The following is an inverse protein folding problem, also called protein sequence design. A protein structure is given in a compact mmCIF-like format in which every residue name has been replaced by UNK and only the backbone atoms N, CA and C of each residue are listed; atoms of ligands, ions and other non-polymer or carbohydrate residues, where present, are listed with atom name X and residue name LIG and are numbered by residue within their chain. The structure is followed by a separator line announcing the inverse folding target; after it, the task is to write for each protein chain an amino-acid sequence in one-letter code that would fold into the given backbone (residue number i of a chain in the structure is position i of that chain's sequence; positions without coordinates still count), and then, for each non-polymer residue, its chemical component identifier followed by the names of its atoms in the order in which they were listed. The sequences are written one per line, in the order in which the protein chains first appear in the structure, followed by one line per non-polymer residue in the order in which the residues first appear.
data_IF_174446250770
#
_entry.id   IF_174446250770
#
_cell.length_a   1.000
_cell.length_b   1.000
_cell.length_c   1.000
_cell.angle_alpha   90.00
_cell.angle_beta   90.00
_cell.angle_gamma   90.00
#
_symmetry.space_group_name_H-M   'P 1'
#
loop_
_entity.id
_entity.type
_entity.pdbx_description
1 polymer ?
#
# COMPACT_ATOMS: atom_id res chain seq x y z
N UNK A 1 -29.11 41.45 82.77
CA UNK A 1 -28.46 41.99 81.75
C UNK A 1 -27.85 41.38 80.68
N UNK A 2 -28.55 40.84 79.82
CA UNK A 2 -28.42 39.79 78.37
C UNK A 2 -27.90 40.63 77.55
N UNK A 3 -26.67 40.32 77.32
CA UNK A 3 -26.59 41.21 75.84
C UNK A 3 -26.05 39.97 74.67
N UNK A 4 -27.37 40.00 73.69
CA UNK A 4 -27.32 39.28 72.74
C UNK A 4 -26.23 39.46 71.35
N UNK A 5 -25.30 38.69 70.75
CA UNK A 5 -24.58 38.87 69.92
C UNK A 5 -25.05 38.30 68.85
N UNK A 6 -25.22 39.55 68.00
CA UNK A 6 -25.90 38.71 66.42
C UNK A 6 -24.91 38.63 65.76
N UNK A 7 -24.63 37.42 64.76
CA UNK A 7 -23.23 36.76 64.01
C UNK A 7 -23.84 36.74 62.12
N UNK A 8 -23.29 38.16 61.67
CA UNK A 8 -23.45 38.56 60.21
C UNK A 8 -22.98 37.60 59.49
N UNK A 9 -23.09 36.48 58.92
CA UNK A 9 -22.83 35.23 58.22
C UNK A 9 -22.38 36.11 56.45
N UNK A 10 -21.51 36.29 56.69
CA UNK A 10 -21.33 36.65 55.07
C UNK A 10 -21.05 35.33 53.77
N UNK A 11 -22.46 35.35 52.92
CA UNK A 11 -21.99 34.08 51.98
C UNK A 11 -21.62 34.86 50.83
N UNK A 12 -20.24 34.80 50.71
CA UNK A 12 -19.62 34.79 49.36
C UNK A 12 -20.00 34.09 48.48
N UNK A 13 -20.79 34.33 47.43
CA UNK A 13 -20.90 33.42 46.58
C UNK A 13 -19.59 33.71 45.36
N UNK A 14 -18.78 31.78 45.28
CA UNK A 14 -17.89 31.48 44.66
C UNK A 14 -18.70 31.87 42.77
N UNK A 15 -19.05 32.33 42.01
CA UNK A 15 -19.18 32.31 40.52
C UNK A 15 -18.21 31.43 40.38
N UNK A 16 -17.90 30.19 40.21
CA UNK A 16 -17.20 29.30 39.12
C UNK A 16 -17.58 29.94 37.44
N UNK A 17 -16.19 30.79 37.26
CA UNK A 17 -16.40 30.74 35.32
C UNK A 17 -15.93 29.29 34.70
N UNK A 18 -16.92 28.46 34.16
CA UNK A 18 -16.50 27.72 33.35
C UNK A 18 -15.85 27.64 32.96
N UNK A 19 -14.34 27.79 32.57
CA UNK A 19 -13.61 27.50 31.34
C UNK A 19 -13.91 26.84 30.05
N UNK A 20 -15.19 27.21 28.87
CA UNK A 20 -14.80 26.05 28.25
C UNK A 20 -13.60 25.91 27.86
N UNK A 21 -14.04 24.45 28.07
CA UNK A 21 -12.98 23.85 26.80
C UNK A 21 -12.87 23.58 25.13
N UNK A 22 -11.83 23.76 24.63
CA UNK A 22 -11.68 24.36 23.28
C UNK A 22 -12.42 23.14 23.00
N UNK A 23 -13.51 23.42 22.10
CA UNK A 23 -14.55 22.47 21.19
C UNK A 23 -13.00 21.11 20.52
N UNK A 24 -13.11 20.36 21.16
CA UNK A 24 -12.41 18.95 19.95
C UNK A 24 -12.67 19.46 18.32
N UNK A 25 -10.79 19.21 17.74
CA UNK A 25 -11.28 19.88 16.30
C UNK A 25 -12.30 18.57 15.76
N UNK A 26 -12.98 19.35 14.92
CA UNK A 26 -14.05 18.10 13.83
C UNK A 26 -13.39 17.11 13.48
N UNK A 27 -13.28 15.82 13.30
CA UNK A 27 -12.91 14.55 13.22
C UNK A 27 -12.89 14.69 12.06
N UNK A 28 -11.78 14.66 11.30
CA UNK A 28 -11.42 13.78 9.69
C UNK A 28 -11.94 13.31 9.13
N UNK A 29 -12.33 13.44 8.06
CA UNK A 29 -13.12 11.60 6.59
C UNK A 29 -11.93 10.90 6.64
N UNK A 30 -12.92 9.95 6.62
CA UNK A 30 -11.90 9.00 5.94
C UNK A 30 -11.21 8.85 6.20
N UNK A 31 -10.72 8.86 7.40
CA UNK A 31 -9.13 8.92 8.51
C UNK A 31 -8.15 9.13 7.50
N UNK A 32 -8.12 10.22 6.82
CA UNK A 32 -6.99 11.39 6.52
C UNK A 32 -6.75 10.73 5.16
N UNK A 33 -7.64 9.91 4.47
CA UNK A 33 -7.22 9.62 3.06
C UNK A 33 -7.71 11.17 2.24
N UNK A 34 -7.31 10.65 0.88
CA UNK A 34 -6.98 11.81 -0.01
C UNK A 34 -8.68 11.87 -1.04
N UNK A 35 -9.79 12.83 -0.35
CA UNK A 35 -11.20 12.45 -0.85
C UNK A 35 -11.32 12.56 -2.20
N UNK A 36 -10.43 13.16 -3.20
CA UNK A 36 -10.21 13.05 -4.64
C UNK A 36 -9.89 11.65 -4.80
N UNK A 37 -9.09 11.45 -4.23
CA UNK A 37 -8.26 10.18 -4.37
C UNK A 37 -9.15 8.95 -4.44
N UNK A 38 -10.03 9.00 -3.06
CA UNK A 38 -10.99 8.17 -3.57
C UNK A 38 -12.68 8.11 -3.92
N UNK A 39 -12.76 9.49 -4.39
CA UNK A 39 -13.33 9.34 -5.93
C UNK A 39 -12.81 8.67 -7.15
N UNK A 40 -11.96 8.96 -7.25
CA UNK A 40 -11.21 8.09 -7.81
C UNK A 40 -10.63 6.83 -8.06
N UNK A 41 -11.55 6.65 -7.01
CA UNK A 41 -11.43 4.38 -6.77
C UNK A 41 -9.44 4.34 -6.08
N UNK A 42 -8.98 5.32 -5.40
CA UNK A 42 -7.76 5.16 -5.08
C UNK A 42 -7.73 5.28 -3.52
N UNK A 43 -6.64 4.71 -3.00
CA UNK A 43 -6.48 4.95 -1.55
C UNK A 43 -5.43 5.81 -1.47
N UNK A 44 -5.28 6.84 -1.42
CA UNK A 44 -3.92 8.13 -0.95
C UNK A 44 -3.82 8.70 0.14
N UNK A 45 -3.35 8.24 1.44
CA UNK A 45 -3.01 8.94 2.78
C UNK A 45 -2.61 10.20 2.71
N UNK A 46 -2.65 11.11 3.45
CA UNK A 46 -2.26 12.48 3.54
C UNK A 46 -1.69 12.89 4.88
N UNK A 47 -1.18 13.53 4.54
CA UNK A 47 -1.44 14.38 6.39
C UNK A 47 -1.96 14.97 6.27
N UNK A 48 -2.82 15.36 5.94
CA UNK A 48 -3.76 16.45 6.03
C UNK A 48 -3.55 18.31 6.35
N UNK A 49 -2.48 18.37 5.36
CA UNK A 49 -2.31 19.63 5.28
C UNK A 49 -2.59 20.55 4.34
N UNK A 50 -3.52 19.83 3.47
CA UNK A 50 -4.89 20.55 2.45
C UNK A 50 -5.60 19.80 2.84
N UNK A 51 -7.13 20.68 3.33
CA UNK A 51 -8.20 20.29 3.77
C UNK A 51 -9.40 21.27 2.65
N UNK A 52 -10.29 20.88 2.70
CA UNK A 52 -11.70 21.36 2.81
C UNK A 52 -12.83 21.01 3.94
N UNK A 53 -14.04 21.77 3.84
CA UNK A 53 -14.76 21.85 5.38
C UNK A 53 -15.96 21.76 4.42
N UNK A 54 -16.94 21.11 4.16
CA UNK A 54 -18.40 20.83 3.77
C UNK A 54 -19.10 21.40 4.81
N UNK A 55 -20.44 22.51 4.54
CA UNK A 55 -21.65 22.77 4.98
C UNK A 55 -21.70 22.30 6.30
N UNK A 56 -21.77 21.12 6.61
CA UNK A 56 -21.81 20.30 8.16
C UNK A 56 -20.64 20.40 8.85
N UNK A 57 -19.44 20.75 8.37
CA UNK A 57 -18.62 21.20 9.22
C UNK A 57 -17.53 19.89 9.34
N UNK A 58 -17.75 18.80 8.48
CA UNK A 58 -16.55 17.81 8.57
C UNK A 58 -15.62 18.03 6.93
N UNK A 59 -14.48 17.38 8.05
CA UNK A 59 -13.18 18.08 7.43
C UNK A 59 -12.36 17.17 6.61
N UNK A 60 -12.75 16.82 5.19
CA UNK A 60 -12.26 16.11 3.96
C UNK A 60 -10.29 16.80 4.14
N UNK A 61 -9.24 15.71 3.57
CA UNK A 61 -7.87 15.97 3.02
C UNK A 61 -7.88 15.46 1.72
N UNK A 62 -6.55 16.40 1.42
CA UNK A 62 -5.96 16.12 -0.11
C UNK A 62 -4.76 15.63 -0.06
N UNK A 63 -4.35 15.21 -1.15
CA UNK A 63 -2.46 14.50 -1.28
C UNK A 63 -2.19 16.06 -2.12
N UNK A 64 -2.78 16.89 -2.69
CA UNK A 64 -2.49 17.93 -3.87
C UNK A 64 -3.36 19.10 -3.80
N UNK A 65 -3.01 20.45 -4.08
CA UNK A 65 -3.54 21.72 -4.46
C UNK A 65 -4.66 20.72 -5.96
N UNK A 66 -3.88 20.02 -6.80
CA UNK A 66 -4.35 19.64 -8.24
C UNK A 66 -5.52 18.93 -7.88
N UNK A 67 -5.09 17.59 -6.81
CA UNK A 67 -6.03 16.75 -6.42
C UNK A 67 -7.44 17.63 -5.21
N UNK A 68 -6.98 18.89 -4.92
CA UNK A 68 -8.26 19.64 -4.62
C UNK A 68 -9.33 20.91 -4.97
N UNK A 69 -8.09 21.05 -6.30
CA UNK A 69 -8.92 21.45 -7.36
C UNK A 69 -9.77 20.91 -8.38
N UNK A 70 -9.45 19.51 -8.81
CA UNK A 70 -10.61 18.41 -9.56
C UNK A 70 -11.32 18.45 -8.61
N UNK A 71 -11.36 18.36 -7.33
CA UNK A 71 -12.11 17.87 -5.94
C UNK A 71 -13.55 19.12 -6.43
N UNK A 72 -13.25 19.89 -6.37
CA UNK A 72 -14.05 21.32 -6.43
C UNK A 72 -14.36 20.98 -7.39
N UNK A 73 -14.62 20.83 -8.43
CA UNK A 73 -14.91 21.13 -10.28
C UNK A 73 -16.60 20.66 -9.70
N UNK A 74 -16.50 19.51 -8.97
CA UNK A 74 -17.95 18.81 -8.65
C UNK A 74 -17.73 18.17 -7.08
N UNK A 75 -17.80 18.90 -6.11
CA UNK A 75 -17.69 18.42 -4.60
C UNK A 75 -18.70 17.42 -4.53
N UNK A 76 -20.14 17.21 -4.72
CA UNK A 76 -21.05 16.62 -4.69
C UNK A 76 -21.13 15.24 -5.07
N UNK A 77 -20.85 15.28 -6.15
CA UNK A 77 -20.64 14.15 -7.25
C UNK A 77 -19.53 13.31 -6.48
N UNK A 78 -18.20 14.47 -6.14
CA UNK A 78 -17.01 13.31 -6.04
C UNK A 78 -17.04 12.81 -4.41
N UNK A 79 -17.37 13.38 -3.64
CA UNK A 79 -17.69 13.08 -2.22
C UNK A 79 -18.86 11.99 -2.57
N UNK A 80 -20.07 12.05 -3.18
CA UNK A 80 -20.74 10.32 -3.22
C UNK A 80 -19.90 9.43 -4.06
N UNK A 81 -18.95 9.57 -4.63
CA UNK A 81 -18.24 8.28 -5.70
C UNK A 81 -16.86 8.20 -4.25
N UNK A 82 -16.56 9.08 -3.74
CA UNK A 82 -15.70 8.54 -2.31
C UNK A 82 -15.90 8.17 -1.16
N UNK A 83 -17.91 8.16 -0.81
CA UNK A 83 -18.14 7.41 -0.04
C UNK A 83 -18.56 6.13 -0.23
N UNK A 84 -18.57 5.75 -1.81
CA UNK A 84 -19.10 4.97 -1.98
C UNK A 84 -18.30 3.38 -2.20
N UNK A 85 -16.84 4.10 -2.39
CA UNK A 85 -15.35 3.44 -2.81
C UNK A 85 -15.47 3.34 -1.20
N UNK A 86 -14.98 4.17 -0.47
CA UNK A 86 -14.83 3.81 0.96
C UNK A 86 -15.67 2.70 1.97
N UNK A 87 -17.26 2.80 1.51
CA UNK A 87 -17.61 2.07 1.53
C UNK A 87 -17.46 0.63 1.29
N UNK A 88 -17.08 0.53 0.13
CA UNK A 88 -16.55 -0.96 -0.55
C UNK A 88 -15.35 -1.34 0.51
N UNK A 89 -14.58 -0.53 0.62
CA UNK A 89 -13.27 -0.60 1.21
C UNK A 89 -13.22 -0.27 2.66
N UNK A 90 -14.51 -0.70 3.69
CA UNK A 90 -14.59 -1.06 5.07
C UNK A 90 -13.51 -2.01 4.83
N UNK A 91 -12.65 -1.73 5.92
CA UNK A 91 -11.35 -2.57 6.43
C UNK A 91 -12.16 -3.87 6.99
N UNK A 92 -12.67 -3.31 8.39
CA UNK A 92 -13.29 -4.17 9.45
C UNK A 92 -14.48 -5.10 8.78
N UNK A 93 -15.39 -4.56 7.76
CA UNK A 93 -16.27 -5.69 6.59
C UNK A 93 -15.86 -6.38 6.17
N UNK A 94 -14.53 -5.81 5.20
CA UNK A 94 -13.84 -6.39 3.99
C UNK A 94 -13.29 -8.16 4.90
N UNK A 95 -12.57 -7.11 5.68
CA UNK A 95 -11.67 -8.71 6.74
C UNK A 95 -12.56 -9.42 6.78
N UNK A 96 -13.63 -9.43 7.47
CA UNK A 96 -15.01 -10.45 7.50
C UNK A 96 -15.61 -11.34 6.66
N UNK A 97 -15.71 -10.35 5.67
CA UNK A 97 -15.99 -11.04 4.15
C UNK A 97 -14.77 -11.79 3.67
N UNK A 98 -13.65 -11.39 3.79
CA UNK A 98 -12.34 -12.12 2.96
C UNK A 98 -12.32 -13.10 3.51
N UNK A 99 -12.89 -13.48 4.98
CA UNK A 99 -12.56 -15.26 5.71
C UNK A 99 -13.42 -16.00 4.60
N UNK A 100 -14.24 -15.94 4.05
CA UNK A 100 -14.92 -16.93 3.60
C UNK A 100 -14.68 -17.23 1.97
N UNK A 101 -13.70 -16.52 1.29
CA UNK A 101 -12.65 -16.76 0.02
C UNK A 101 -10.83 -17.17 0.39
N UNK A 102 -10.69 -17.15 -0.53
CA UNK A 102 -9.39 -17.91 -0.97
C UNK A 102 -8.83 -17.27 -1.78
N UNK A 103 -7.31 -16.62 -1.91
CA UNK A 103 -6.26 -16.00 -3.36
C UNK A 103 -6.79 -17.41 -4.45
N UNK A 104 -6.92 -18.65 -4.39
CA UNK A 104 -7.49 -19.56 -5.40
C UNK A 104 -9.13 -18.62 -5.80
N UNK A 105 -9.90 -18.41 -5.27
CA UNK A 105 -11.11 -17.67 -6.03
C UNK A 105 -10.60 -16.27 -6.41
N UNK A 106 -10.36 -15.83 -5.74
CA UNK A 106 -9.68 -14.19 -6.26
C UNK A 106 -9.04 -14.21 -7.95
N UNK A 107 -7.97 -15.60 -7.95
CA UNK A 107 -7.07 -15.74 -9.34
C UNK A 107 -8.40 -16.08 -9.92
N UNK A 108 -9.31 -17.12 -10.04
CA UNK A 108 -10.45 -17.35 -10.35
C UNK A 108 -11.60 -16.40 -11.30
N UNK A 109 -11.54 -15.24 -10.55
CA UNK A 109 -12.12 -13.97 -10.83
C UNK A 109 -11.55 -13.67 -11.85
N UNK A 110 -10.03 -13.05 -11.80
CA UNK A 110 -9.11 -12.32 -12.69
C UNK A 110 -9.23 -13.29 -13.93
N UNK A 111 -8.52 -14.72 -14.02
CA UNK A 111 -8.46 -15.13 -14.85
C UNK A 111 -9.91 -15.36 -16.00
N UNK A 112 -11.10 -15.34 -15.27
CA UNK A 112 -12.39 -15.21 -15.89
C UNK A 112 -12.56 -13.66 -16.89
N UNK A 113 -12.17 -12.72 -15.93
CA UNK A 113 -12.36 -11.82 -16.27
C UNK A 113 -11.67 -11.11 -17.52
N UNK A 114 -10.12 -11.53 -17.67
CA UNK A 114 -8.70 -11.72 -18.47
C UNK A 114 -9.69 -12.61 -19.89
N UNK A 115 -10.32 -13.61 -19.71
CA UNK A 115 -10.66 -14.54 -20.50
C UNK A 115 -12.19 -13.83 -21.33
N UNK A 116 -12.86 -12.86 -20.88
CA UNK A 116 -14.09 -12.42 -21.16
C UNK A 116 -13.44 -10.61 -22.13
N UNK A 117 -12.38 -10.31 -21.88
CA UNK A 117 -12.18 -9.20 -22.00
C UNK A 117 -10.68 -9.59 -23.23
N UNK A 118 -10.44 -10.47 -23.24
CA UNK A 118 -9.53 -11.26 -24.28
C UNK A 118 -10.65 -12.21 -25.10
N UNK A 119 -11.30 -12.65 -25.30
CA UNK A 119 -12.46 -12.51 -26.36
C UNK A 119 -13.54 -11.40 -26.77
N UNK A 120 -13.74 -10.19 -26.27
CA UNK A 120 -14.29 -9.16 -26.48
C UNK A 120 -13.17 -8.39 -27.51
N UNK A 121 -11.59 -8.41 -27.16
CA UNK A 121 -10.62 -7.91 -27.61
C UNK A 121 -9.75 -8.65 -28.83
N UNK A 122 -10.94 -9.34 -29.09
CA UNK A 122 -10.48 -10.48 -30.68
C UNK A 122 -8.76 -10.96 -30.27
N UNK A 123 -8.79 -12.06 -29.12
CA UNK A 123 -7.87 -12.62 -28.98
C UNK A 123 -6.84 -12.11 -27.92
N UNK A 124 -6.50 -10.46 -27.18
CA UNK A 124 -5.60 -9.95 -26.76
C UNK A 124 -6.52 -9.11 -25.49
N UNK A 125 -5.99 -8.94 -24.63
CA UNK A 125 -6.76 -8.30 -23.57
C UNK A 125 -6.56 -6.92 -23.33
N UNK A 126 -7.48 -5.69 -23.84
CA UNK A 126 -7.46 -4.58 -24.07
C UNK A 126 -7.15 -3.96 -23.05
N UNK A 127 -6.30 -2.71 -22.92
CA UNK A 127 -5.69 -2.27 -20.85
C UNK A 127 -5.87 -0.68 -21.45
N UNK A 128 -6.26 0.04 -21.12
CA UNK A 128 -5.59 1.45 -21.77
C UNK A 128 -4.92 1.68 -20.70
N UNK A 129 -3.41 2.58 -20.90
CA UNK A 129 -2.63 3.19 -20.00
C UNK A 129 -3.07 4.40 -20.09
N UNK A 130 -3.16 4.56 -18.09
CA UNK A 130 -3.58 6.08 -18.23
C UNK A 130 -3.00 6.95 -18.07
N UNK A 131 -1.73 6.66 -18.34
CA UNK A 131 -0.46 7.81 -18.31
C UNK A 131 -0.48 8.12 -19.68
N UNK A 132 0.10 7.41 -20.86
CA UNK A 132 -0.56 7.48 -22.22
C UNK A 132 -1.66 7.90 -22.77
N UNK A 133 -2.35 7.16 -22.44
CA UNK A 133 -4.04 7.11 -23.10
C UNK A 133 -4.08 5.65 -24.67
N UNK A 134 -2.65 5.15 -24.53
CA UNK A 134 -2.47 3.76 -25.60
C UNK A 134 -3.37 2.61 -25.08
N UNK A 135 -3.86 2.37 -26.09
CA UNK A 135 -4.89 1.43 -26.04
C UNK A 135 -4.09 0.06 -26.21
N UNK A 136 -3.12 -0.46 -24.79
CA UNK A 136 -2.49 -1.65 -24.83
C UNK A 136 -3.37 -2.86 -25.60
N UNK A 137 -2.64 -4.18 -26.33
CA UNK A 137 -3.16 -5.59 -25.84
C UNK A 137 -2.12 -6.61 -25.88
N UNK A 138 -2.64 -7.04 -24.57
CA UNK A 138 -1.63 -7.75 -24.12
C UNK A 138 -2.26 -9.40 -24.15
N UNK A 139 -0.83 -10.06 -24.00
CA UNK A 139 -1.46 -11.72 -24.11
C UNK A 139 -1.04 -12.56 -22.41
N UNK A 140 -1.77 -12.96 -21.87
CA UNK A 140 -1.97 -13.13 -20.71
C UNK A 140 -0.95 -14.47 -20.51
N UNK A 141 0.14 -14.25 -19.52
CA UNK A 141 1.26 -15.04 -19.28
C UNK A 141 1.14 -15.90 -17.97
N UNK A 142 0.04 -15.84 -17.32
CA UNK A 142 -0.22 -16.33 -15.84
C UNK A 142 -0.23 -15.31 -14.50
N UNK A 143 -0.88 -16.05 -13.24
CA UNK A 143 -0.39 -15.36 -12.07
C UNK A 143 0.77 -15.62 -11.47
N UNK A 144 1.69 -14.53 -11.38
CA UNK A 144 2.71 -15.35 -10.19
C UNK A 144 2.36 -15.41 -9.07
N UNK A 145 2.13 -14.48 -7.88
CA UNK A 145 0.99 -14.89 -6.92
C UNK A 145 0.25 -13.92 -6.92
N UNK A 146 -0.35 -14.13 -5.63
CA UNK A 146 -1.78 -13.40 -5.32
C UNK A 146 -1.13 -13.11 -3.97
N UNK A 147 -0.83 -11.54 -3.28
CA UNK A 147 -0.66 -11.12 -1.94
C UNK A 147 -2.44 -10.95 -1.36
N UNK A 148 -2.71 -11.33 0.19
CA UNK A 148 -3.72 -10.89 0.58
C UNK A 148 -3.51 -9.96 1.73
N UNK A 149 -4.07 -9.04 2.02
CA UNK A 149 -4.19 -8.05 2.97
C UNK A 149 -5.52 -8.18 3.84
N UNK A 150 -5.52 -8.17 4.81
CA UNK A 150 -6.64 -8.49 5.85
C UNK A 150 -7.14 -7.10 5.78
N UNK A 151 -8.62 -7.11 5.42
CA UNK A 151 -9.23 -6.07 5.32
C UNK A 151 -9.51 -5.01 4.41
N UNK A 152 -8.62 -5.50 3.18
CA UNK A 152 -8.38 -4.80 1.80
C UNK A 152 -8.80 -5.39 0.81
N UNK A 153 -8.39 -6.68 0.95
CA UNK A 153 -8.46 -8.19 -0.73
C UNK A 153 -7.62 -8.64 -0.84
N UNK A 154 -7.87 -8.71 -2.25
CA UNK A 154 -6.35 -10.08 -2.51
C UNK A 154 -5.84 -9.47 -3.90
N UNK A 155 -4.55 -9.43 -4.50
CA UNK A 155 -3.80 -8.51 -5.43
C UNK A 155 -3.13 -9.77 -5.78
N UNK A 156 -3.59 -10.29 -7.45
CA UNK A 156 -3.01 -11.08 -7.95
C UNK A 156 -1.93 -10.10 -8.80
N UNK A 157 -1.10 -10.51 -9.01
CA UNK A 157 0.04 -9.88 -9.94
C UNK A 157 0.22 -10.95 -11.14
N UNK A 158 0.12 -10.22 -12.27
CA UNK A 158 -0.56 -11.23 -13.29
C UNK A 158 1.13 -10.44 -14.76
N UNK A 159 1.12 -11.49 -14.49
CA UNK A 159 2.22 -11.54 -16.41
C UNK A 159 1.39 -11.42 -17.47
N UNK A 160 2.16 -10.08 -18.23
CA UNK A 160 1.66 -10.08 -19.47
C UNK A 160 2.69 -9.06 -20.41
N UNK A 161 2.31 -9.93 -21.72
CA UNK A 161 3.35 -9.43 -23.02
C UNK A 161 2.49 -8.75 -24.02
N UNK A 162 3.11 -7.59 -25.00
CA UNK A 162 2.41 -7.19 -25.94
C UNK A 162 1.99 -8.11 -26.78
N UNK A 163 0.95 -8.04 -27.87
CA UNK A 163 0.61 -8.70 -28.22
C UNK A 163 1.49 -8.69 -29.62
N UNK A 164 2.32 -7.66 -30.63
CA UNK A 164 2.98 -7.86 -31.22
C UNK A 164 4.39 -7.95 -30.90
N UNK A 165 5.13 -7.90 -29.73
CA UNK A 165 6.44 -7.44 -29.50
C UNK A 165 6.38 -8.61 -28.17
N UNK A 166 6.46 -10.33 -27.84
CA UNK A 166 6.55 -10.47 -26.69
C UNK A 166 7.65 -10.37 -25.56
N UNK A 167 8.84 -10.13 -26.31
CA UNK A 167 9.59 -8.92 -25.52
C UNK A 167 9.36 -7.52 -24.43
N UNK A 168 8.32 -7.45 -24.99
CA UNK A 168 7.55 -6.52 -24.24
C UNK A 168 6.98 -6.66 -22.99
N UNK A 169 7.56 -7.02 -21.59
CA UNK A 169 6.22 -7.33 -20.45
C UNK A 169 6.24 -6.65 -19.70
N UNK A 170 4.68 -6.97 -19.25
CA UNK A 170 4.45 -5.74 -18.58
C UNK A 170 3.95 -6.89 -16.80
N UNK A 171 3.51 -5.87 -15.65
CA UNK A 171 3.30 -6.49 -14.89
C UNK A 171 1.99 -5.99 -14.37
N UNK A 172 0.79 -6.53 -14.18
CA UNK A 172 -0.33 -5.86 -14.22
C UNK A 172 -0.99 -6.37 -12.59
N UNK A 173 -1.58 -5.89 -11.54
CA UNK A 173 -1.67 -5.53 -10.18
C UNK A 173 -3.62 -5.56 -10.90
N UNK A 174 -4.42 -6.49 -10.04
CA UNK A 174 -5.51 -6.70 -9.89
C UNK A 174 -5.85 -6.33 -8.54
N UNK A 175 -6.88 -5.51 -8.10
CA UNK A 175 -7.34 -5.22 -6.60
C UNK A 175 -8.57 -6.23 -6.53
N UNK A 176 -9.03 -6.76 -5.79
CA UNK A 176 -10.26 -7.94 -5.85
C UNK A 176 -10.99 -7.65 -4.41
N UNK A 177 -11.93 -7.44 -4.07
CA UNK A 177 -12.48 -7.52 -2.95
C UNK A 177 -13.70 -8.04 -2.80
N UNK A 178 -13.90 -8.69 -2.02
CA UNK A 178 -15.40 -9.22 -1.46
C UNK A 178 -16.76 -7.57 -1.60
N UNK A 179 -17.37 -8.45 -2.42
CA UNK A 179 -18.68 -7.39 -2.94
C UNK A 179 -19.84 -7.96 -2.63
N UNK A 180 -20.64 -7.99 -1.67
CA UNK A 180 -21.72 -8.80 -1.41
C UNK A 180 -21.32 -10.39 -1.06
N UNK A 181 -21.71 -11.57 -1.80
CA UNK A 181 -21.33 -12.75 -1.62
C UNK A 181 -20.70 -13.11 -2.72
N UNK A 182 -19.75 -12.05 -3.22
CA UNK A 182 -19.11 -12.56 -4.88
C UNK A 182 -17.38 -11.44 -4.44
N UNK A 183 -16.35 -12.36 -5.19
CA UNK A 183 -15.59 -11.17 -5.48
C UNK A 183 -15.50 -10.46 -6.54
N UNK A 184 -14.63 -9.40 -6.57
CA UNK A 184 -15.19 -8.15 -7.85
C UNK A 184 -13.66 -7.54 -7.75
N UNK A 185 -12.80 -7.64 -9.41
CA UNK A 185 -11.99 -7.24 -9.27
C UNK A 185 -12.95 -5.18 -9.16
N UNK A 186 -11.87 -4.35 -8.17
CA UNK A 186 -12.42 -3.27 -7.92
C UNK A 186 -11.38 -2.40 -8.59
N UNK A 187 -10.33 -2.52 -9.50
CA UNK A 187 -8.93 -1.38 -9.52
C UNK A 187 -8.05 -2.99 -10.43
N UNK A 188 -7.88 -1.64 -11.86
CA UNK A 188 -6.47 -2.82 -12.30
C UNK A 188 -5.68 -1.81 -12.71
N UNK A 189 -4.43 -1.83 -12.46
CA UNK A 189 -3.29 -1.21 -12.99
C UNK A 189 -2.21 -1.33 -13.24
N UNK A 190 -1.83 -0.77 -14.38
CA UNK A 190 -0.13 -1.51 -14.62
C UNK A 190 1.16 -0.92 -13.75
N UNK A 191 1.74 -2.25 -13.26
CA UNK A 191 2.99 -2.01 -12.37
C UNK A 191 4.06 -1.95 -12.83
N UNK A 192 4.30 -2.64 -13.53
CA UNK A 192 5.55 -2.59 -14.20
C UNK A 192 5.56 -2.56 -15.92
N UNK A 193 6.19 -1.78 -16.15
CA UNK A 193 5.95 -1.32 -17.65
C UNK A 193 7.66 -1.94 -18.17
N UNK A 194 7.12 -2.35 -19.79
CA UNK A 194 8.70 -2.54 -20.42
C UNK A 194 9.45 -1.01 -20.50
N UNK A 195 10.66 -0.53 -20.40
CA UNK A 195 11.26 0.41 -20.77
C UNK A 195 12.44 -0.20 -21.92
N UNK A 196 12.34 0.29 -23.04
CA UNK A 196 14.03 0.24 -24.17
C UNK A 196 14.66 0.61 -23.53
N UNK A 197 15.99 -0.08 -23.26
CA UNK A 197 17.05 -0.33 -22.86
C UNK A 197 18.43 -0.89 -23.64
N UNK A 198 18.87 -0.38 -24.45
CA UNK A 198 20.02 -0.82 -25.30
C UNK A 198 19.09 -1.96 -26.67
N UNK A 199 19.39 -2.62 -26.92
CA UNK A 199 18.91 -2.97 -27.98
C UNK A 199 17.27 -3.84 -27.41
N UNK A 200 17.15 -4.10 -26.04
CA UNK A 200 15.94 -4.83 -25.45
C UNK A 200 15.46 -4.22 -24.47
N UNK A 201 13.88 -5.04 -23.77
CA UNK A 201 13.62 -4.27 -22.86
C UNK A 201 13.52 -4.50 -21.55
N UNK A 202 13.21 -3.87 -20.06
CA UNK A 202 13.68 -3.70 -19.44
C UNK A 202 12.39 -3.44 -18.82
N UNK A 203 11.73 -4.71 -17.71
CA UNK A 203 11.05 -4.28 -16.87
C UNK A 203 11.00 -3.82 -16.01
N UNK A 204 10.81 -1.93 -15.70
CA UNK A 204 10.53 -1.25 -14.79
C UNK A 204 9.48 -1.05 -14.43
N UNK A 205 9.42 -0.74 -12.74
CA UNK A 205 8.33 0.02 -12.00
C UNK A 205 8.08 1.39 -12.37
N UNK A 206 6.29 1.55 -12.92
CA UNK A 206 6.31 2.70 -13.15
C UNK A 206 5.21 3.57 -11.93
N UNK A 207 4.65 2.61 -11.67
CA UNK A 207 3.55 3.59 -10.61
C UNK A 207 4.33 3.21 -9.23
N UNK A 208 3.78 4.14 -8.09
CA UNK A 208 3.56 3.93 -6.96
C UNK A 208 2.60 2.90 -7.04
N UNK A 209 3.10 1.49 -6.25
CA UNK A 209 2.12 0.58 -6.12
C UNK A 209 1.08 1.46 -4.89
N UNK A 210 -0.13 1.00 -4.83
CA UNK A 210 -1.23 1.72 -4.18
C UNK A 210 -0.72 1.63 -2.26
N UNK A 211 -1.18 2.32 -1.58
CA UNK A 211 -1.04 2.47 -0.15
C UNK A 211 -1.49 1.62 0.78
N UNK A 212 -3.05 1.15 -0.33
CA UNK A 212 -3.54 -0.19 0.52
C UNK A 212 -3.05 -1.59 1.34
N UNK A 213 -1.64 -1.86 0.35
CA UNK A 213 -0.91 -2.49 0.68
C UNK A 213 -0.32 -2.97 2.03
N UNK A 214 0.29 -1.69 2.69
CA UNK A 214 1.10 -1.03 3.88
C UNK A 214 0.22 0.06 4.00
N UNK A 215 -0.62 0.39 5.42
CA UNK A 215 -0.74 1.85 5.78
C UNK A 215 0.34 2.51 5.95
N UNK A 216 0.37 3.97 5.79
CA UNK A 216 2.03 4.51 5.58
C UNK A 216 2.04 4.88 6.70
N UNK A 217 0.55 4.84 8.15
CA UNK A 217 1.19 5.06 8.95
C UNK A 217 1.89 3.59 9.69
N UNK A 218 2.03 3.05 9.33
CA UNK A 218 3.17 1.64 10.39
C UNK A 218 4.31 1.24 9.64
N UNK A 219 4.48 2.12 8.91
CA UNK A 219 5.88 1.95 8.03
C UNK A 219 6.79 3.36 8.94
N UNK A 220 7.93 2.94 9.13
CA UNK A 220 8.83 3.69 9.77
C UNK A 220 9.17 4.83 8.98
N UNK A 221 9.66 6.32 9.08
CA UNK A 221 10.24 7.86 8.58
C UNK A 221 8.98 8.45 7.74
N UNK A 222 9.38 9.11 6.40
CA UNK A 222 8.18 9.86 5.70
C UNK A 222 8.44 8.89 4.19
N UNK A 223 7.18 9.12 3.34
CA UNK A 223 7.60 8.66 1.89
C UNK A 223 8.75 9.55 1.32
N UNK A 224 9.31 8.42 0.95
CA UNK A 224 10.57 9.35 -0.46
C UNK A 224 9.57 9.61 -1.71
N UNK A 225 9.36 10.90 -2.29
CA UNK A 225 8.84 11.10 -3.76
C UNK A 225 9.68 11.03 -4.90
N UNK A 226 11.22 11.44 -4.77
CA UNK A 226 11.95 11.27 -5.47
C UNK A 226 12.78 10.14 -6.28
N UNK A 227 13.34 9.56 -4.79
CA UNK A 227 14.40 8.53 -4.65
C UNK A 227 13.38 7.00 -4.45
N UNK A 228 12.50 6.81 -4.32
CA UNK A 228 11.59 5.51 -4.14
C UNK A 228 12.14 4.11 -5.51
N UNK A 229 11.93 4.80 -6.08
CA UNK A 229 12.24 3.78 -8.05
C UNK A 229 14.07 3.27 -7.70
N UNK A 230 14.91 4.80 -7.08
CA UNK A 230 16.39 3.92 -6.93
C UNK A 230 16.60 2.71 -5.76
N UNK A 231 15.72 3.36 -4.93
CA UNK A 231 16.07 2.50 -3.45
C UNK A 231 15.10 1.16 -3.68
N UNK A 232 14.55 0.77 -4.57
CA UNK A 232 13.72 0.12 -5.23
C UNK A 232 14.87 -0.62 -6.24
N UNK A 233 15.45 -0.43 -6.76
CA UNK A 233 16.68 -1.06 -7.91
C UNK A 233 17.75 -1.74 -7.12
N UNK A 234 17.62 -0.45 -6.41
CA UNK A 234 18.97 -0.99 -5.51
C UNK A 234 18.42 -2.82 -4.40
N UNK A 235 17.36 -2.60 -4.01
CA UNK A 235 17.25 -3.81 -3.15
C UNK A 235 16.82 -4.88 -4.37
N UNK A 236 15.92 -4.60 -5.62
CA UNK A 236 15.79 -5.52 -6.49
C UNK A 236 17.16 -6.52 -7.17
N UNK A 237 18.60 -5.12 -7.09
CA UNK A 237 19.23 -5.65 -8.15
C UNK A 237 20.20 -6.30 -7.12
N UNK A 238 20.45 -6.02 -6.22
CA UNK A 238 21.14 -7.02 -4.69
C UNK A 238 20.47 -8.12 -4.47
N UNK A 239 19.18 -8.21 -4.83
CA UNK A 239 18.25 -9.35 -4.66
C UNK A 239 19.16 -10.59 -6.11
N UNK A 240 18.50 -9.96 -6.98
CA UNK A 240 18.92 -10.59 -8.21
C UNK A 240 20.41 -11.08 -8.12
N UNK A 241 21.29 -10.29 -8.08
CA UNK A 241 22.64 -10.12 -8.42
C UNK A 241 23.02 -11.42 -7.15
N UNK A 242 22.61 -11.61 -6.25
CA UNK A 242 22.74 -12.28 -5.77
C UNK A 242 22.03 -13.81 -6.11
N UNK A 243 21.14 -14.08 -6.17
CA UNK A 243 20.41 -14.92 -6.87
C UNK A 243 21.06 -15.61 -7.95
N UNK A 244 21.40 -14.91 -8.82
CA UNK A 244 22.53 -15.39 -9.83
C UNK A 244 23.86 -15.78 -9.67
N UNK A 245 24.82 -15.77 -8.53
CA UNK A 245 25.85 -16.16 -8.31
C UNK A 245 25.22 -17.87 -7.02
N UNK A 246 24.19 -17.44 -7.01
CA UNK A 246 23.70 -19.13 -6.19
C UNK A 246 22.42 -19.43 -6.67
N UNK A 247 22.59 -19.93 -7.97
CA UNK A 247 21.79 -20.42 -8.86
C UNK A 247 20.19 -20.53 -8.56
N UNK A 248 20.04 -19.14 -8.83
CA UNK A 248 18.54 -18.21 -8.84
C UNK A 248 18.01 -18.38 -7.28
N UNK A 249 19.01 -18.68 -6.18
CA UNK A 249 18.49 -18.20 -4.76
C UNK A 249 18.79 -17.53 -4.19
N UNK A 250 18.00 -16.37 -3.42
CA UNK A 250 18.71 -15.41 -2.59
C UNK A 250 18.68 -15.87 -0.90
N UNK A 251 19.93 -16.28 -0.20
CA UNK A 251 20.29 -17.07 0.81
C UNK A 251 20.15 -15.69 1.97
N UNK A 252 19.13 -16.11 2.78
CA UNK A 252 19.02 -15.12 4.25
C UNK A 252 19.09 -15.87 5.75
N UNK A 253 19.87 -15.82 6.40
CA UNK A 253 20.26 -16.06 7.66
C UNK A 253 18.65 -15.64 8.26
N UNK A 254 17.95 -16.07 8.75
CA UNK A 254 16.63 -15.60 9.81
C UNK A 254 17.25 -15.14 11.16
N UNK A 255 17.17 -14.10 11.78
CA UNK A 255 17.86 -13.97 12.81
C UNK A 255 17.80 -14.32 14.03
N UNK A 256 16.30 -14.63 14.06
CA UNK A 256 15.78 -15.58 15.12
C UNK A 256 16.06 -16.88 15.18
N UNK A 257 15.67 -17.09 14.40
CA UNK A 257 16.12 -19.26 14.19
C UNK A 257 17.27 -19.31 13.71
N UNK A 258 18.17 -18.69 13.17
CA UNK A 258 19.50 -19.05 13.40
C UNK A 258 19.40 -19.88 11.33
N UNK A 259 18.62 -19.98 10.98
CA UNK A 259 18.02 -21.27 9.70
C UNK A 259 18.79 -19.83 8.86
N UNK A 260 19.25 -20.74 8.03
CA UNK A 260 19.38 -19.84 6.39
C UNK A 260 18.12 -20.02 5.72
N UNK A 261 17.07 -19.17 5.20
CA UNK A 261 16.02 -19.30 4.12
C UNK A 261 16.76 -19.59 2.47
N UNK A 262 16.13 -20.00 2.14
CA UNK A 262 16.24 -20.43 0.20
C UNK A 262 14.94 -19.37 -0.04
N UNK A 263 15.48 -18.36 -0.75
CA UNK A 263 14.16 -17.51 -0.86
C UNK A 263 14.33 -16.82 -2.38
N UNK A 264 13.48 -16.84 -3.25
CA UNK A 264 13.15 -15.65 -4.56
C UNK A 264 12.51 -14.37 -4.51
N UNK A 265 13.36 -13.69 -5.04
CA UNK A 265 12.58 -12.44 -4.87
C UNK A 265 11.47 -12.21 -5.76
N UNK A 266 10.18 -11.72 -5.02
CA UNK A 266 8.96 -11.14 -6.06
C UNK A 266 9.32 -9.88 -6.08
N UNK A 267 8.92 -8.72 -4.94
CA UNK A 267 8.89 -7.84 -5.64
C UNK A 267 9.17 -6.82 -3.99
N UNK A 268 9.58 -5.75 -4.24
CA UNK A 268 9.60 -4.22 -3.09
C UNK A 268 8.17 -3.79 -3.39
N UNK A 269 7.50 -3.53 -1.86
CA UNK A 269 6.45 -2.61 -1.55
C UNK A 269 6.97 -1.08 -1.28
N UNK A 270 5.66 -0.73 -2.04
CA UNK A 270 5.38 0.67 -1.87
C UNK A 270 4.69 1.54 -1.21
N UNK A 271 4.71 2.65 -0.89
CA UNK A 271 5.75 3.47 -0.72
C UNK A 271 6.76 3.16 -0.24
N UNK A 272 8.53 3.11 -0.60
CA UNK A 272 9.57 3.30 0.09
C UNK A 272 9.55 4.44 1.31
N UNK A 273 10.15 4.07 1.81
CA UNK A 273 10.31 5.46 3.26
C UNK A 273 12.09 5.86 3.22
N UNK A 274 12.27 7.67 3.68
CA UNK A 274 13.23 8.01 4.05
C UNK A 274 13.03 8.25 5.40
N UNK A 275 14.28 7.86 6.05
CA UNK A 275 14.76 7.70 7.35
C UNK A 275 14.65 9.03 8.02
N UNK A 276 15.46 9.88 7.46
CA UNK A 276 16.06 10.95 7.49
C UNK A 276 16.65 11.83 6.64
N UNK A 277 17.23 13.29 6.45
CA UNK A 277 17.86 13.91 5.37
C UNK A 277 19.25 14.10 5.46
N UNK A 278 20.00 12.76 5.38
CA UNK A 278 20.94 11.88 5.07
C UNK A 278 21.24 10.51 4.15
N UNK A 279 19.96 10.54 3.61
CA UNK A 279 20.12 9.65 2.63
C UNK A 279 19.83 8.16 3.20
N UNK A 280 19.09 7.81 4.09
CA UNK A 280 19.11 6.50 4.95
C UNK A 280 17.35 6.33 4.12
N UNK A 281 17.22 5.36 3.80
CA UNK A 281 15.90 4.83 3.65
C UNK A 281 15.45 3.69 3.57
N UNK A 282 14.17 2.86 3.83
CA UNK A 282 13.51 1.85 4.08
C UNK A 282 12.87 1.69 3.19
N UNK A 283 12.89 -0.25 2.74
CA UNK A 283 11.94 -0.52 2.02
C UNK A 283 11.66 -1.91 2.35
N UNK A 284 10.20 -2.66 2.36
CA UNK A 284 9.73 -3.98 2.57
C UNK A 284 9.93 -4.83 1.28
N UNK A 285 10.43 -5.61 1.28
CA UNK A 285 10.14 -6.48 0.00
C UNK A 285 9.93 -8.04 0.18
N UNK A 286 8.77 -8.67 -0.59
CA UNK A 286 8.29 -9.76 -0.52
C UNK A 286 9.68 -10.74 -0.77
N UNK A 287 9.56 -11.96 -0.50
CA UNK A 287 10.47 -13.22 -1.19
C UNK A 287 9.39 -14.56 -0.95
N UNK A 288 10.25 -15.16 -2.02
CA UNK A 288 9.06 -16.64 -1.59
C UNK A 288 10.01 -17.66 -1.40
N UNK A 289 9.60 -18.63 -0.50
CA UNK A 289 10.23 -19.94 -0.05
C UNK A 289 10.44 -20.73 -1.53
N UNK A 290 11.83 -21.21 -2.13
CA UNK A 290 12.43 -21.75 -3.55
C UNK A 290 11.34 -23.13 -3.51
N UNK A 291 10.70 -23.27 -4.42
CA UNK A 291 9.84 -24.52 -4.33
C UNK A 291 8.17 -24.54 -4.17
N UNK A 292 8.05 -23.63 -3.32
CA UNK A 292 6.64 -23.29 -3.31
C UNK A 292 6.00 -22.12 -4.21
N UNK A 293 4.76 -22.56 -3.96
CA UNK A 293 3.51 -20.76 -4.10
C UNK A 293 3.44 -19.81 -3.18
N UNK A 294 3.31 -20.49 -1.97
CA UNK A 294 2.13 -19.45 -1.50
C UNK A 294 2.92 -18.79 0.03
N UNK A 295 4.31 -19.46 0.00
CA UNK A 295 5.27 -19.11 1.42
C UNK A 295 5.92 -17.88 1.06
N UNK A 296 5.17 -17.10 1.71
CA UNK A 296 6.01 -15.41 1.26
C UNK A 296 5.94 -14.99 2.38
N UNK A 297 7.90 -14.87 2.37
CA UNK A 297 8.81 -13.44 3.34
C UNK A 297 8.28 -12.38 3.14
N UNK A 298 8.32 -11.01 4.12
CA UNK A 298 8.22 -10.26 4.01
C UNK A 298 9.63 -9.31 4.74
N UNK A 299 10.86 -9.07 3.85
CA UNK A 299 11.86 -8.86 4.13
C UNK A 299 12.28 -7.39 4.67
N UNK A 300 12.77 -6.83 5.62
CA UNK A 300 12.73 -5.41 5.57
C UNK A 300 14.66 -5.02 5.09
N UNK A 301 14.55 -3.56 4.35
CA UNK A 301 15.69 -3.73 4.01
C UNK A 301 16.05 -1.93 4.23
N UNK A 302 17.47 -1.68 4.77
CA UNK A 302 17.72 -0.59 4.95
C UNK A 302 18.98 -0.08 4.07
N UNK A 303 18.74 0.76 3.52
CA UNK A 303 18.99 1.60 2.25
C UNK A 303 19.86 2.92 2.50
N UNK A 304 21.31 3.02 2.14
CA UNK A 304 21.82 4.35 2.80
C UNK A 304 22.36 4.89 1.17
N UNK A 305 22.02 5.84 0.86
CA UNK A 305 22.80 6.71 -0.29
C UNK A 305 24.31 7.00 0.31
N UNK A 306 25.13 6.58 -0.64
CA UNK A 306 26.61 7.40 -0.55
C UNK A 306 27.03 7.70 -1.73
N UNK A 307 27.40 8.70 -1.82
CA UNK A 307 27.74 9.62 -2.96
C UNK A 307 26.97 9.39 -4.28
N UNK A 308 25.92 8.96 -4.05
CA UNK A 308 25.10 8.86 -5.27
C UNK A 308 24.77 7.20 -5.52
N UNK A 309 25.34 6.38 -4.46
CA UNK A 309 25.40 5.01 -4.64
C UNK A 309 24.35 4.39 -3.95
N UNK A 310 23.36 3.85 -4.31
CA UNK A 310 21.79 2.79 -3.08
C UNK A 310 23.13 2.17 -2.40
N UNK A 311 23.29 1.43 -1.52
CA UNK A 311 23.73 0.45 -0.60
C UNK A 311 22.82 -0.23 0.13
N UNK A 312 22.61 -1.76 0.20
CA UNK A 312 21.67 -1.85 1.40
C UNK A 312 22.43 -2.40 2.28
N UNK A 313 22.43 -2.03 3.73
CA UNK A 313 23.08 -2.17 5.01
C UNK A 313 22.71 -3.13 5.81
N UNK A 314 21.49 -3.77 5.50
CA UNK A 314 20.83 -4.58 6.63
C UNK A 314 19.74 -5.30 6.03
N UNK A 315 19.67 -6.02 6.47
CA UNK A 315 18.51 -6.94 6.08
C UNK A 315 17.48 -7.61 6.99
N UNK A 316 16.10 -7.89 7.48
CA UNK A 316 15.90 -8.58 8.59
C UNK A 316 14.14 -9.12 7.96
N UNK A 317 14.33 -10.03 8.68
CA UNK A 317 12.73 -10.85 8.52
C UNK A 317 11.72 -10.08 9.39
N UNK A 318 11.03 -9.60 8.51
CA UNK A 318 9.62 -9.14 9.22
C UNK A 318 8.49 -9.84 8.97
N UNK A 319 7.68 -10.26 8.34
CA UNK A 319 6.99 -11.11 8.48
C UNK A 319 7.51 -12.60 7.59
N UNK A 320 6.54 -13.55 8.36
CA UNK A 320 6.80 -15.13 8.33
C UNK A 320 5.72 -15.94 7.26
N UNK A 321 5.86 -16.97 6.68
CA UNK A 321 4.69 -17.39 6.40
C UNK A 321 4.22 -18.68 7.65
N UNK A 322 2.61 -17.99 7.76
CA UNK A 322 2.47 -19.39 8.67
C UNK A 322 1.16 -19.86 7.81
N UNK A 323 0.54 -21.20 8.25
CA UNK A 323 -0.21 -22.15 7.71
C UNK A 323 -1.39 -21.83 8.40
N UNK A 324 -2.67 -20.90 7.99
CA UNK A 324 -4.25 -20.67 9.20
C UNK A 324 -5.01 -21.19 8.32
N UNK A 325 -5.50 -21.61 8.87
CA UNK A 325 -7.28 -22.44 7.79
C UNK A 325 -6.69 -22.54 6.89
N UNK A 326 -5.97 -23.22 6.63
CA UNK A 326 -5.34 -24.03 5.29
C UNK A 326 -4.98 -23.06 3.98
N UNK A 327 -4.39 -22.00 4.29
CA UNK A 327 -4.02 -20.74 3.78
C UNK A 327 -2.38 -20.48 4.53
N UNK A 328 -1.62 -19.99 3.68
CA UNK A 328 -0.64 -19.25 3.93
C UNK A 328 -0.68 -17.96 4.09
N UNK A 329 -0.64 -17.13 5.64
CA UNK A 329 -0.42 -16.03 5.66
C UNK A 329 1.24 -15.26 6.53
N UNK A 330 1.13 -14.21 5.55
CA UNK A 330 2.43 -13.30 6.44
C UNK A 330 1.97 -12.59 8.11
N UNK A 331 2.92 -13.53 9.14
CA UNK A 331 2.41 -12.81 10.26
C UNK A 331 3.86 -12.30 10.78
N UNK A 332 3.36 -10.99 10.98
CA UNK A 332 4.97 -10.11 11.30
C UNK A 332 5.46 -10.80 13.23
N UNK A 333 6.56 -10.73 12.87
CA UNK A 333 7.55 -10.47 13.76
C UNK A 333 8.01 -9.25 14.56
N UNK A 334 7.43 -8.88 14.59
CA UNK A 334 7.81 -7.12 15.27
C UNK A 334 6.93 -5.95 14.37
N UNK A 335 6.64 -5.03 15.46
CA UNK A 335 5.89 -3.71 14.90
C UNK A 335 6.60 -3.01 14.04
N UNK A 336 6.88 -2.04 13.51
CA UNK A 336 7.51 -0.63 12.74
C UNK A 336 7.96 0.11 14.22
N UNK A 337 6.61 0.48 14.76
CA UNK A 337 6.68 1.95 16.32
C UNK A 337 7.67 1.28 17.39
N UNK A 338 8.12 -0.02 16.94
CA UNK A 338 8.93 -0.40 17.83
C UNK A 338 10.22 -0.33 17.15
N UNK A 339 10.48 0.16 16.30
CA UNK A 339 12.13 0.24 15.42
C UNK A 339 12.39 1.47 15.82
N UNK A 340 11.45 3.03 16.26
CA UNK A 340 11.10 3.78 16.54
C UNK A 340 12.28 4.83 15.29
N UNK A 341 12.18 5.98 15.85
CA UNK A 341 12.89 7.10 14.33
C UNK A 341 14.41 6.86 14.31
N UNK A 342 14.99 6.18 14.97
CA UNK A 342 16.17 6.01 15.89
C UNK A 342 17.20 4.96 15.19
N UNK A 343 16.16 3.98 14.20
CA UNK A 343 16.83 2.79 13.76
C UNK A 343 16.83 3.09 11.58
N UNK A 344 17.82 4.21 11.92
CA UNK A 344 19.03 4.24 10.98
C UNK A 344 20.31 3.65 10.93
N UNK A 345 19.95 2.90 10.07
CA UNK A 345 21.42 1.61 9.78
C UNK A 345 22.40 2.60 10.31
N UNK A 346 23.19 2.35 11.56
CA UNK A 346 24.43 3.34 11.72
C UNK A 346 25.63 2.88 10.67
#
# INVERSE_FOLDING_TARGET
MKIAATLLACLLSHLALAADSPAAAPPVQFGGQCVQGLAEGRHIMTNCALTWKDKDGKVYCFSSDAAKKSFLEDPNGNLEKAREFAAASNVEATEKAMQSYTSSDAEAVVNALIDERTKAGNGAFPLEDPLSGELLKLVFDGIDFTRTIDGYGFFPDVKFHDQADASRRYLIDFWVVPVGNQLKVQETRIYKEPIKTGDGWTLTARSPVPWWWIPASEHPGHMAQKRGWEVMSAVEQGALAEQANNNGVFHLKDDKTGKVLDLQFIDTHQPVRQLDDNGHYFACTDFRVVGTKDQIYDIDFWVTDKDGVMTVEQTKVHKVPELKNGQWVQVPRYEWKDLGSSHVVP
#
